data_IF_577579704610
#
_entry.id   IF_577579704610
#
_cell.length_a   1.000
_cell.length_b   1.000
_cell.length_c   1.000
_cell.angle_alpha   90.00
_cell.angle_beta   90.00
_cell.angle_gamma   90.00
#
_symmetry.space_group_name_H-M   'P 1'
#
loop_
_entity.id
_entity.type
_entity.pdbx_description
1 polymer ?
#
# COMPACT_ATOMS: atom_id res chain seq x y z
N UNK A 1 5.49 -19.56 16.99
CA UNK A 1 4.23 -19.55 16.21
C UNK A 1 4.06 -18.43 15.80
N UNK A 2 3.79 -18.33 14.45
CA UNK A 2 3.78 -16.50 13.56
C UNK A 2 1.96 -16.84 14.08
N UNK A 3 2.07 -15.61 14.27
CA UNK A 3 0.53 -15.40 14.51
C UNK A 3 -0.40 -14.95 12.89
N UNK A 4 -1.01 -15.92 13.17
CA UNK A 4 -1.80 -15.24 11.58
C UNK A 4 -2.56 -14.32 12.00
N UNK A 5 -2.61 -12.93 11.46
CA UNK A 5 -3.08 -11.95 11.12
C UNK A 5 -4.22 -11.67 10.11
N UNK A 6 -5.28 -11.17 10.30
CA UNK A 6 -5.99 -10.50 9.12
C UNK A 6 -6.13 -9.00 8.72
N UNK A 7 -5.72 -9.45 7.63
CA UNK A 7 -5.33 -7.74 7.63
C UNK A 7 -6.66 -7.34 6.14
N UNK A 8 -7.15 -6.09 5.86
CA UNK A 8 -7.86 -5.48 4.61
C UNK A 8 -6.82 -5.73 3.74
N UNK A 9 -7.82 -6.33 2.91
CA UNK A 9 -6.98 -5.78 1.33
C UNK A 9 -7.35 -4.95 -0.07
N UNK A 10 -7.37 -3.61 0.18
CA UNK A 10 -7.64 -2.82 -0.56
C UNK A 10 -7.23 -1.55 -0.77
N UNK A 11 -7.13 -1.10 -2.24
CA UNK A 11 -6.89 0.39 -2.71
C UNK A 11 -7.37 1.60 -3.07
N UNK A 12 -6.96 2.48 -3.04
CA UNK A 12 -8.38 3.53 -3.33
C UNK A 12 -8.54 3.54 -5.12
N UNK A 13 -9.76 3.59 -5.49
CA UNK A 13 -10.13 3.55 -6.78
C UNK A 13 -9.60 4.18 -8.21
N UNK A 14 -8.78 5.01 -7.55
CA UNK A 14 -7.96 5.86 -8.69
C UNK A 14 -6.69 4.77 -8.69
N UNK A 15 -6.38 4.10 -8.16
CA UNK A 15 -5.30 2.57 -8.39
C UNK A 15 -6.28 1.99 -9.68
N UNK A 16 -7.14 1.43 -9.47
CA UNK A 16 -7.79 0.65 -10.29
C UNK A 16 -8.40 1.53 -11.79
N UNK A 17 -8.06 2.18 -12.00
CA UNK A 17 -7.96 3.32 -13.38
C UNK A 17 -6.45 3.05 -13.57
N UNK A 18 -5.44 3.09 -12.85
CA UNK A 18 -4.03 2.54 -13.15
C UNK A 18 -3.67 1.22 -13.34
N UNK A 19 -4.55 0.32 -13.00
CA UNK A 19 -4.76 -1.21 -13.22
C UNK A 19 -5.20 -1.60 -14.68
N UNK A 20 -6.69 -0.75 -14.49
CA UNK A 20 -7.41 -0.91 -15.80
C UNK A 20 -7.06 -0.65 -17.28
N UNK A 21 -7.01 1.01 -17.49
CA UNK A 21 -6.81 1.74 -18.49
C UNK A 21 -5.64 1.99 -19.15
N UNK A 22 -4.39 1.64 -18.31
CA UNK A 22 -2.99 2.08 -19.20
C UNK A 22 -2.64 0.65 -20.07
N UNK A 23 -4.12 0.39 -21.03
CA UNK A 23 -3.54 -0.60 -22.50
C UNK A 23 -2.34 0.27 -23.39
N UNK A 24 -2.03 1.31 -23.05
CA UNK A 24 -1.05 2.59 -23.96
C UNK A 24 0.16 2.73 -23.22
N UNK A 25 0.31 2.78 -22.15
CA UNK A 25 1.37 3.42 -21.32
C UNK A 25 2.13 2.71 -20.42
N UNK A 26 3.49 2.79 -20.32
CA UNK A 26 4.62 2.20 -19.86
C UNK A 26 4.54 1.99 -17.93
N UNK A 27 3.42 2.83 -17.69
CA UNK A 27 3.36 3.07 -16.25
C UNK A 27 2.46 1.66 -15.48
N UNK A 28 1.63 1.18 -16.50
CA UNK A 28 1.18 -0.29 -15.94
C UNK A 28 2.25 -1.13 -15.78
N UNK A 29 2.67 -1.22 -16.19
CA UNK A 29 3.78 -2.40 -16.42
C UNK A 29 4.75 -1.86 -14.97
N UNK A 30 4.58 -0.73 -14.42
CA UNK A 30 5.52 -0.49 -13.47
C UNK A 30 4.67 -0.99 -12.21
N UNK A 31 3.40 0.17 -11.94
CA UNK A 31 2.30 -0.63 -11.38
C UNK A 31 2.20 -2.23 -10.52
N UNK A 32 2.08 -2.96 -11.57
CA UNK A 32 1.54 -4.23 -11.82
C UNK A 32 3.16 -5.32 -11.18
N UNK A 33 4.48 -4.66 -11.64
CA UNK A 33 6.15 -5.11 -11.39
C UNK A 33 5.72 -4.92 -9.87
N UNK A 34 5.50 -3.63 -9.62
CA UNK A 34 5.87 -3.42 -8.12
C UNK A 34 4.89 -3.74 -7.19
N UNK A 35 3.57 -3.41 -7.04
CA UNK A 35 2.63 -3.50 -6.87
C UNK A 35 1.65 -5.17 -6.56
N UNK A 36 0.88 -5.81 -5.96
CA UNK A 36 -0.23 -7.09 -6.10
C UNK A 36 -1.59 -6.20 -5.72
N UNK A 37 -2.28 -6.72 -6.69
CA UNK A 37 -3.74 -6.16 -6.98
C UNK A 37 -4.51 -6.73 -5.62
N UNK A 38 -4.80 -5.30 -5.11
CA UNK A 38 -5.68 -6.03 -3.69
C UNK A 38 -7.19 -6.70 -4.32
N UNK A 39 -7.97 -7.09 -3.22
CA UNK A 39 -8.88 -8.00 -3.13
C UNK A 39 -10.18 -6.94 -3.77
N UNK A 40 -9.87 -5.99 -3.20
CA UNK A 40 -10.77 -4.67 -3.95
C UNK A 40 -10.20 -3.21 -3.93
N UNK A 41 -10.52 -2.62 -5.23
CA UNK A 41 -10.69 -1.31 -5.22
C UNK A 41 -12.20 -0.68 -4.46
N UNK A 42 -11.68 0.45 -3.58
CA UNK A 42 -13.08 1.20 -3.58
C UNK A 42 -12.27 2.62 -2.74
N UNK A 43 -13.64 3.34 -2.79
CA UNK A 43 -13.69 4.61 -1.71
C UNK A 43 -13.86 4.29 -0.42
N UNK A 44 -14.18 3.01 -0.10
CA UNK A 44 -14.62 2.72 1.31
C UNK A 44 -13.15 2.22 2.18
N UNK A 45 -11.38 2.31 0.70
CA UNK A 45 -10.65 2.38 1.63
C UNK A 45 -10.21 3.64 1.47
N UNK A 46 -10.13 4.52 1.46
CA UNK A 46 -9.93 5.97 1.71
C UNK A 46 -10.51 6.18 3.17
N UNK A 47 -10.09 7.53 3.40
CA UNK A 47 -10.55 7.54 5.01
C UNK A 47 -11.29 8.78 4.57
N UNK A 48 -12.75 8.33 6.12
CA UNK A 48 -12.53 7.57 6.64
C UNK A 48 -13.10 6.57 6.15
N UNK A 49 -12.13 5.36 6.81
CA UNK A 49 -12.07 3.38 6.11
C UNK A 49 -13.91 3.15 6.57
N UNK A 50 -14.33 2.40 6.08
CA UNK A 50 -15.68 1.90 5.90
C UNK A 50 -15.31 0.13 6.35
N UNK A 51 -15.09 -0.37 7.36
CA UNK A 51 -15.02 -2.20 7.50
C UNK A 51 -16.19 -2.87 6.88
N UNK A 52 -16.92 -2.65 7.01
CA UNK A 52 -17.99 -3.96 6.40
C UNK A 52 -17.95 -4.09 5.01
N UNK A 53 -17.64 -3.32 4.33
CA UNK A 53 -17.41 -3.72 2.83
C UNK A 53 -15.86 -4.07 2.75
N UNK A 54 -15.20 -4.03 3.61
CA UNK A 54 -13.43 -4.72 3.33
C UNK A 54 -13.25 -5.94 3.17
N UNK A 55 -12.61 -6.55 2.29
CA UNK A 55 -11.99 -7.72 2.53
C UNK A 55 -10.71 -7.99 2.83
N UNK A 56 -11.18 -9.17 3.90
CA UNK A 56 -10.02 -9.26 5.26
C UNK A 56 -8.92 -10.36 4.07
N UNK A 57 -7.70 -10.29 4.61
CA UNK A 57 -6.66 -11.74 4.07
C UNK A 57 -5.89 -12.15 5.15
N UNK A 58 -5.77 -13.81 5.20
CA UNK A 58 -4.67 -13.93 6.08
C UNK A 58 -3.00 -13.84 5.47
N UNK A 59 -2.58 -12.69 6.60
CA UNK A 59 -0.81 -12.69 6.48
C UNK A 59 -0.62 -12.84 8.11
N UNK A 60 0.59 -13.54 7.12
CA UNK A 60 1.73 -14.49 8.45
C UNK A 60 2.65 -12.95 9.24
N UNK A 61 2.09 -11.42 8.74
CA UNK A 61 3.61 -10.80 9.11
C UNK A 61 2.19 -9.59 9.97
N UNK A 62 2.73 -8.41 9.64
CA UNK A 62 2.12 -6.98 10.42
C UNK A 62 0.94 -7.09 8.93
N UNK A 63 0.21 -6.15 9.45
CA UNK A 63 -0.41 -5.33 8.10
C UNK A 63 0.09 -3.99 8.30
N UNK A 64 0.08 -3.50 7.10
CA UNK A 64 0.35 -2.05 6.52
C UNK A 64 -0.81 -1.63 6.10
N UNK A 65 -0.87 0.09 6.01
CA UNK A 65 -1.22 0.83 5.71
C UNK A 65 -0.67 1.75 5.24
N UNK A 66 -0.83 2.18 3.79
CA UNK A 66 0.11 2.96 2.83
C UNK A 66 -0.39 3.97 2.24
N UNK A 67 -0.49 5.28 2.51
CA UNK A 67 -0.97 6.47 2.20
C UNK A 67 -0.41 7.25 1.10
N UNK A 68 -0.45 8.18 0.05
CA UNK A 68 0.20 8.84 -0.58
C UNK A 68 -0.45 9.71 -1.45
N UNK A 69 0.19 11.29 -1.13
CA UNK A 69 -0.35 11.87 -1.86
C UNK A 69 -0.40 12.07 -3.70
N UNK A 70 -1.71 12.47 -4.24
CA UNK A 70 -1.98 12.04 -5.30
C UNK A 70 -1.29 13.67 -6.20
N UNK A 71 -0.22 13.42 -6.81
CA UNK A 71 0.09 14.79 -7.45
C UNK A 71 -0.47 14.40 -9.24
N UNK A 72 -0.61 15.76 -9.76
CA UNK A 72 -1.03 15.91 -11.26
C UNK A 72 -0.49 16.88 -11.97
N UNK A 73 0.32 17.03 -13.07
CA UNK A 73 1.13 17.56 -13.87
C UNK A 73 2.34 18.65 -12.47
N UNK A 74 2.45 18.03 -11.27
CA UNK A 74 4.07 17.91 -10.70
C UNK A 74 2.99 19.02 -9.28
N UNK A 75 1.42 19.08 -9.31
CA UNK A 75 0.54 19.86 -8.13
C UNK A 75 0.05 19.01 -7.46
N UNK A 76 0.37 19.17 -6.07
CA UNK A 76 -0.51 18.24 -4.90
C UNK A 76 -2.08 18.49 -5.49
N UNK A 77 -3.03 17.78 -5.40
CA UNK A 77 -4.08 17.64 -6.04
C UNK A 77 -5.25 17.77 -4.30
N UNK A 78 -4.43 17.56 -3.13
CA UNK A 78 -5.04 17.66 -1.97
C UNK A 78 -5.73 16.06 -1.87
N UNK A 79 -5.78 15.29 -2.35
CA UNK A 79 -6.66 14.34 -2.58
C UNK A 79 -5.14 13.20 -2.63
N UNK A 80 -6.18 12.26 -0.90
CA UNK A 80 -4.82 11.05 -0.32
C UNK A 80 -5.64 9.50 -1.01
N UNK A 81 -4.33 8.75 -1.60
CA UNK A 81 -4.18 7.66 -2.14
C UNK A 81 -3.81 6.84 -1.03
N UNK A 82 -5.29 5.51 -0.44
CA UNK A 82 -4.74 4.56 0.64
C UNK A 82 -4.00 3.20 -0.09
N UNK A 83 -3.50 2.16 0.47
CA UNK A 83 -3.08 0.97 0.10
C UNK A 83 -3.44 0.30 1.38
N UNK A 84 -4.30 -0.52 1.43
CA UNK A 84 -3.84 -1.64 2.60
C UNK A 84 -3.50 -3.07 2.30
N UNK A 85 -2.63 -3.62 3.36
CA UNK A 85 -2.40 -5.06 2.57
C UNK A 85 -1.79 -5.71 3.80
N UNK A 86 -1.05 -6.68 3.67
CA UNK A 86 -0.71 -7.33 4.37
C UNK A 86 1.16 -6.98 4.14
N UNK A 87 2.11 -7.31 4.37
CA UNK A 87 3.30 -6.45 4.08
C UNK A 87 4.33 -7.34 3.28
N UNK A 88 4.12 -8.33 3.57
CA UNK A 88 4.76 -9.26 2.36
C UNK A 88 4.42 -9.45 0.70
N UNK A 89 3.02 -9.13 1.22
CA UNK A 89 2.37 -9.57 -0.54
C UNK A 89 1.87 -8.15 -0.82
N UNK A 90 1.83 -6.93 -0.20
CA UNK A 90 1.31 -5.64 -0.58
C UNK A 90 2.40 -5.12 -1.99
N UNK A 91 3.57 -5.51 -1.78
CA UNK A 91 4.32 -5.39 -2.74
C UNK A 91 5.00 -6.64 -3.29
N UNK A 92 5.60 -7.16 -4.96
CA UNK A 92 5.66 -8.19 -5.53
C UNK A 92 7.48 -8.42 -4.81
N UNK A 93 7.68 -7.50 -4.78
CA UNK A 93 9.24 -7.49 -4.20
C UNK A 93 9.51 -7.18 -2.80
N UNK A 94 8.67 -7.42 -1.85
CA UNK A 94 8.55 -7.08 -1.05
C UNK A 94 9.30 -5.79 -0.59
N UNK A 95 9.01 -5.52 1.10
CA UNK A 95 9.48 -4.50 1.21
C UNK A 95 11.04 -4.36 1.86
N UNK A 96 11.54 -3.54 2.36
CA UNK A 96 13.00 -3.44 2.99
C UNK A 96 13.38 -4.25 4.35
N UNK A 97 14.24 -4.93 4.23
CA UNK A 97 14.47 -5.72 6.01
C UNK A 97 14.65 -4.91 6.98
N UNK A 98 14.98 -3.45 6.70
CA UNK A 98 15.20 -2.85 7.58
C UNK A 98 13.82 -1.82 8.17
N UNK A 99 13.04 -1.27 7.13
CA UNK A 99 11.91 -0.93 7.89
C UNK A 99 10.51 -1.95 8.07
N UNK A 100 10.91 -3.32 7.51
CA UNK A 100 9.98 -4.18 7.83
C UNK A 100 9.93 -4.45 9.95
N UNK A 101 11.49 -4.62 10.26
CA UNK A 101 11.78 -4.73 11.39
C UNK A 101 11.17 -3.81 12.18
N UNK A 102 11.24 -2.73 11.99
CA UNK A 102 10.65 -1.48 13.00
C UNK A 102 8.62 -1.86 12.96
N UNK A 103 8.70 -1.61 11.95
CA UNK A 103 7.13 -1.95 11.67
C UNK A 103 6.22 -2.57 12.47
N UNK A 104 7.94 -4.28 12.41
CA UNK A 104 7.35 -5.80 13.26
C UNK A 104 6.81 -5.49 14.70
N UNK A 105 7.94 -4.23 15.23
CA UNK A 105 8.00 -3.94 16.60
C UNK A 105 7.14 -3.54 17.23
N UNK A 106 6.26 -2.32 16.50
CA UNK A 106 5.23 -1.04 17.06
C UNK A 106 4.25 -0.53 15.96
N UNK A 107 3.32 -0.57 16.45
CA UNK A 107 2.29 0.25 15.79
C UNK A 107 2.20 1.42 15.59
N UNK A 108 3.18 1.60 14.38
CA UNK A 108 3.73 3.51 13.98
C UNK A 108 3.30 3.61 12.85
N UNK A 109 3.07 5.22 12.73
CA UNK A 109 2.81 5.83 11.42
C UNK A 109 4.30 6.67 11.69
N UNK A 110 4.91 6.42 10.32
CA UNK A 110 5.80 7.00 9.57
C UNK A 110 5.85 7.55 8.38
N UNK A 111 5.97 8.96 8.18
CA UNK A 111 6.48 9.42 6.67
C UNK A 111 7.99 8.97 6.26
N UNK A 112 8.19 8.36 4.91
CA UNK A 112 9.83 7.70 4.41
C UNK A 112 8.97 8.24 2.76
N UNK A 113 10.59 7.64 2.10
CA UNK A 113 10.64 7.73 0.73
C UNK A 113 9.66 6.25 0.35
N UNK A 114 9.24 6.37 -0.99
CA UNK A 114 8.81 5.01 -1.36
C UNK A 114 10.06 3.88 -1.51
N UNK A 115 11.18 4.75 -2.17
CA UNK A 115 12.25 4.37 -2.87
C UNK A 115 12.95 3.17 -1.05
N UNK A 116 12.58 3.99 0.10
CA UNK A 116 13.21 3.46 0.92
C UNK A 116 12.60 2.09 1.91
N UNK A 117 11.29 2.17 1.63
CA UNK A 117 10.06 1.10 1.69
C UNK A 117 10.07 -0.22 0.86
N UNK A 118 9.88 0.22 -0.30
CA UNK A 118 9.88 -1.01 -1.48
C UNK A 118 11.43 -0.73 -2.11
N UNK A 119 11.28 -1.97 -2.18
CA UNK A 119 13.00 -2.15 -2.91
C UNK A 119 12.55 -1.91 -4.89
N UNK A 120 12.93 -0.73 -4.85
CA UNK A 120 12.51 -0.09 -6.23
C UNK A 120 14.13 -0.21 -6.90
N UNK A 121 14.20 -0.50 -7.99
CA UNK A 121 15.44 0.00 -8.94
C UNK A 121 14.76 1.33 -9.23
N UNK A 122 15.50 3.05 -8.85
CA UNK A 122 15.53 3.84 -9.24
C UNK A 122 14.43 4.18 -9.99
N UNK A 123 13.28 4.64 -9.29
CA UNK A 123 12.01 6.00 -9.92
C UNK A 123 11.56 6.68 -8.72
N UNK A 124 11.87 7.96 -8.42
CA UNK A 124 11.19 9.26 -7.49
C UNK A 124 10.63 9.10 -6.26
N UNK A 125 11.87 10.00 -5.45
CA UNK A 125 11.71 9.75 -3.85
C UNK A 125 10.34 10.49 -3.92
N UNK A 126 9.02 10.33 -4.10
CA UNK A 126 7.49 9.87 -3.94
C UNK A 126 7.40 9.91 -2.23
N UNK A 127 7.38 11.11 -1.33
CA UNK A 127 6.55 10.71 0.18
C UNK A 127 5.52 10.31 0.17
N UNK A 128 5.54 8.89 0.98
CA UNK A 128 4.68 7.74 1.38
C UNK A 128 4.53 7.70 3.31
N UNK A 129 3.32 8.01 3.44
CA UNK A 129 3.07 7.62 5.46
C UNK A 129 2.49 6.58 5.06
N UNK A 130 3.53 5.25 5.98
CA UNK A 130 3.05 4.09 6.25
C UNK A 130 2.87 3.81 7.98
N UNK A 131 1.38 3.06 7.63
CA UNK A 131 1.39 2.98 8.90
C UNK A 131 1.10 1.47 9.52
N UNK A 132 1.88 0.67 10.37
CA UNK A 132 1.96 -0.93 10.86
C UNK A 132 0.76 -0.98 11.82
N UNK A 133 0.47 -1.94 12.26
CA UNK A 133 -0.96 -3.09 12.85
C UNK A 133 -0.45 -3.62 13.27
N UNK A 134 -0.01 -4.64 14.52
CA UNK A 134 0.10 -5.38 15.34
C UNK A 134 -1.08 -6.18 15.61
N UNK A 135 -1.77 -7.01 14.29
CA UNK A 135 -3.01 -7.69 15.42
C UNK A 135 -3.92 -7.90 14.05
N UNK A 136 -4.90 -8.83 13.77
CA UNK A 136 -6.34 -8.66 13.51
C UNK A 136 -6.93 -7.22 12.65
N UNK A 137 -7.10 -6.51 11.71
CA UNK A 137 -7.67 -5.43 11.52
C UNK A 137 -8.20 -5.63 10.20
#
# INVERSE_FOLDING_TARGET
>A
MYRQNRCYSCMSPMYEEFFKNGLNSSLISLLRRFFTAPKNFSHQCDEPMKPESMHLVSCRTICLTVQQELYVMGQPTGKRLFMRGCALTLARRGLNNHTLSMFDRYDICREMSAADLFRYDRADSQRVRVCSCLGDR
#
